data_IF_675824025843
#
_entry.id   IF_675824025843
#
_cell.length_a   1.000
_cell.length_b   1.000
_cell.length_c   1.000
_cell.angle_alpha   90.00
_cell.angle_beta   90.00
_cell.angle_gamma   90.00
#
_symmetry.space_group_name_H-M   'P 1'
#
loop_
_entity.id
_entity.type
_entity.pdbx_description
1 polymer ?
#
# COMPACT_ATOMS: atom_id res chain seq x y z
N UNK A 1 -6.47 -15.92 -18.02
CA UNK A 1 -5.29 -14.50 -17.32
C UNK A 1 -4.46 -15.29 -16.49
N UNK A 2 -2.85 -14.40 -16.55
CA UNK A 2 -1.90 -14.70 -15.87
C UNK A 2 -1.32 -13.43 -14.83
N UNK A 3 -1.44 -13.65 -13.55
CA UNK A 3 -0.86 -12.37 -12.56
C UNK A 3 0.80 -12.55 -12.98
N UNK A 4 0.95 -11.81 -13.73
CA UNK A 4 2.18 -11.34 -14.26
C UNK A 4 3.07 -10.03 -14.23
N UNK A 5 4.45 -10.20 -14.42
CA UNK A 5 4.99 -8.54 -13.88
C UNK A 5 4.42 -7.76 -15.10
N UNK A 6 3.58 -7.64 -16.08
CA UNK A 6 2.78 -7.23 -17.12
C UNK A 6 1.68 -6.45 -16.75
N UNK A 7 0.95 -7.74 -16.15
CA UNK A 7 -0.25 -6.92 -14.99
C UNK A 7 0.13 -5.90 -14.37
N UNK A 8 1.16 -6.37 -13.63
CA UNK A 8 1.32 -5.65 -12.65
C UNK A 8 2.17 -3.94 -12.90
N UNK A 9 2.59 -4.12 -13.25
CA UNK A 9 3.01 -2.54 -14.40
C UNK A 9 1.29 -1.84 -14.82
N UNK A 10 0.89 -2.74 -15.87
CA UNK A 10 -0.49 -1.80 -16.56
C UNK A 10 -1.15 -1.66 -14.94
N UNK A 11 -1.21 -2.01 -13.63
CA UNK A 11 -1.92 -1.86 -12.40
C UNK A 11 -1.16 -0.28 -11.92
N UNK A 12 0.10 -0.06 -11.89
CA UNK A 12 0.71 1.05 -11.29
C UNK A 12 0.93 2.03 -12.34
N UNK A 13 0.94 2.02 -13.40
CA UNK A 13 0.52 2.47 -14.37
C UNK A 13 -0.60 3.67 -13.94
N UNK A 14 -1.44 2.65 -14.08
CA UNK A 14 -2.85 3.21 -13.50
C UNK A 14 -2.83 3.71 -12.44
N UNK A 15 -2.44 3.57 -11.48
CA UNK A 15 -2.64 3.54 -9.58
C UNK A 15 -1.76 5.28 -10.09
N UNK A 16 -0.64 5.15 -10.49
CA UNK A 16 0.22 6.83 -10.84
C UNK A 16 -0.26 7.65 -11.02
N UNK A 17 -1.69 7.68 -12.30
CA UNK A 17 -2.65 8.68 -12.59
C UNK A 17 -3.87 8.83 -11.90
N UNK A 18 -4.23 7.85 -10.58
CA UNK A 18 -5.59 7.95 -10.29
C UNK A 18 -5.25 8.90 -8.86
N UNK A 19 -5.93 9.53 -8.66
CA UNK A 19 -5.69 11.15 -7.59
C UNK A 19 -6.06 10.51 -6.52
N UNK A 20 -6.09 8.76 -6.17
CA UNK A 20 -6.31 8.18 -4.67
C UNK A 20 -5.23 6.66 -4.89
N UNK A 21 -4.03 7.39 -5.54
CA UNK A 21 -2.57 6.54 -6.02
C UNK A 21 -3.06 5.41 -5.63
N UNK A 22 -4.16 4.44 -6.01
CA UNK A 22 -4.13 3.02 -5.61
C UNK A 22 -5.59 2.81 -6.79
N UNK A 23 -5.09 1.51 -7.54
CA UNK A 23 -6.48 0.88 -8.29
C UNK A 23 -6.55 -0.40 -8.05
N UNK A 24 -7.87 -0.93 -7.86
CA UNK A 24 -8.37 -2.55 -7.75
C UNK A 24 -8.71 -2.75 -9.11
N UNK A 25 -8.11 -4.92 -9.15
CA UNK A 25 -8.49 -5.28 -10.62
C UNK A 25 -9.43 -6.28 -9.89
N UNK A 26 -10.65 -6.33 -10.60
CA UNK A 26 -11.57 -7.58 -9.89
C UNK A 26 -10.87 -9.13 -10.34
N UNK A 27 -10.60 -9.93 -9.72
CA UNK A 27 -10.54 -11.39 -10.55
C UNK A 27 -11.68 -12.22 -11.02
N UNK A 28 -13.07 -11.66 -10.15
CA UNK A 28 -14.03 -12.54 -10.04
C UNK A 28 -14.12 -12.87 -11.79
N UNK A 29 -15.30 -14.40 -12.26
CA UNK A 29 -15.24 -14.24 -13.74
C UNK A 29 -16.59 -13.97 -13.67
N UNK A 30 -17.63 -13.39 -12.72
CA UNK A 30 -19.47 -13.03 -12.98
C UNK A 30 -19.28 -12.07 -11.79
N UNK A 31 -20.07 -10.81 -12.35
CA UNK A 31 -20.94 -10.09 -11.43
C UNK A 31 -22.04 -10.99 -10.72
N UNK A 32 -22.06 -12.38 -10.71
CA UNK A 32 -22.82 -13.32 -9.61
C UNK A 32 -21.68 -13.65 -8.11
N UNK A 33 -20.97 -13.68 -8.60
CA UNK A 33 -19.96 -14.10 -7.88
C UNK A 33 -19.88 -13.41 -6.42
N UNK A 34 -20.36 -14.26 -5.72
CA UNK A 34 -20.98 -13.58 -4.12
C UNK A 34 -19.44 -13.38 -3.10
N UNK A 35 -18.76 -13.36 -3.97
CA UNK A 35 -17.07 -13.30 -3.46
C UNK A 35 -16.21 -12.13 -3.44
N UNK A 36 -15.68 -11.43 -2.81
CA UNK A 36 -14.54 -10.74 -3.46
C UNK A 36 -13.03 -11.16 -3.62
N UNK A 37 -12.70 -11.16 -4.54
CA UNK A 37 -11.09 -11.61 -4.98
C UNK A 37 -10.34 -10.01 -6.04
N UNK A 38 -9.79 -9.33 -5.61
CA UNK A 38 -8.99 -8.39 -6.59
C UNK A 38 -7.63 -8.68 -5.78
N UNK A 39 -7.06 -7.68 -6.83
CA UNK A 39 -5.49 -7.33 -6.89
C UNK A 39 -5.57 -5.53 -6.74
N UNK A 40 -4.90 -5.03 -5.36
CA UNK A 40 -4.89 -4.08 -5.45
C UNK A 40 -3.61 -3.66 -5.77
N UNK A 41 -3.18 -2.34 -6.21
CA UNK A 41 -2.26 -1.87 -6.30
C UNK A 41 -1.91 -0.41 -5.84
N UNK A 42 -0.98 -0.76 -4.33
CA UNK A 42 -1.14 0.22 -3.85
C UNK A 42 0.26 1.47 -4.14
N UNK A 43 0.23 3.08 -4.55
CA UNK A 43 1.58 3.75 -4.40
C UNK A 43 1.70 3.96 -2.85
N UNK A 44 2.65 4.57 -2.57
CA UNK A 44 3.32 5.06 -1.13
C UNK A 44 2.51 6.84 -1.73
N UNK A 45 1.73 7.38 0.11
CA UNK A 45 1.29 8.21 -0.02
C UNK A 45 -0.36 8.29 -0.39
N UNK A 46 -1.18 7.14 -0.36
CA UNK A 46 -2.60 6.39 -0.86
C UNK A 46 -2.87 6.14 0.36
N UNK A 47 -3.90 7.07 0.65
CA UNK A 47 -4.82 6.90 1.83
C UNK A 47 -6.27 6.20 1.72
N UNK A 48 -5.96 4.71 2.34
CA UNK A 48 -7.19 4.20 2.88
C UNK A 48 -8.29 4.34 4.22
N UNK A 49 -9.43 4.56 3.81
CA UNK A 49 -9.88 4.89 4.94
C UNK A 49 -9.97 3.71 6.49
N UNK A 50 -10.19 4.11 7.48
CA UNK A 50 -10.10 2.99 8.39
C UNK A 50 -12.02 2.51 8.26
N UNK A 51 -12.01 1.34 7.88
CA UNK A 51 -12.97 0.70 7.84
C UNK A 51 -12.98 -1.07 8.29
N UNK A 52 -13.69 -1.69 8.87
CA UNK A 52 -14.41 -2.54 8.90
C UNK A 52 -15.38 -3.65 7.98
N UNK A 53 -15.35 -5.19 8.17
CA UNK A 53 -15.69 -6.00 7.64
C UNK A 53 -17.00 -6.39 8.41
N UNK A 54 -17.96 -6.42 8.50
CA UNK A 54 -18.91 -6.71 9.88
C UNK A 54 -19.25 -8.65 9.84
N UNK A 55 -19.51 -8.47 8.27
CA UNK A 55 -19.94 -10.35 7.95
C UNK A 55 -18.91 -11.31 7.55
N UNK A 56 -17.59 -10.15 7.44
CA UNK A 56 -16.62 -11.97 6.58
C UNK A 56 -15.15 -10.90 7.91
N UNK A 57 -14.20 -12.38 7.43
CA UNK A 57 -12.96 -12.10 7.28
C UNK A 57 -12.56 -11.52 5.96
N UNK A 58 -11.05 -10.87 6.37
CA UNK A 58 -10.71 -10.58 5.29
C UNK A 58 -9.06 -11.51 4.72
N UNK A 59 -8.44 -12.12 4.21
CA UNK A 59 -7.71 -12.14 3.78
C UNK A 59 -6.65 -10.91 2.84
N UNK A 60 -5.36 -10.95 3.23
CA UNK A 60 -4.32 -10.12 2.86
C UNK A 60 -3.38 -10.66 2.44
N UNK A 61 -2.70 -11.17 0.88
CA UNK A 61 -1.60 -11.43 0.89
C UNK A 61 -0.84 -10.68 -0.34
N UNK A 62 0.42 -9.92 0.12
CA UNK A 62 1.37 -9.29 -0.78
C UNK A 62 2.22 -9.89 -1.97
N UNK A 63 1.97 -9.79 -3.01
CA UNK A 63 2.45 -10.01 -4.34
C UNK A 63 3.58 -9.34 -4.44
N UNK A 64 3.77 -8.18 -4.22
CA UNK A 64 5.14 -7.64 -4.39
C UNK A 64 5.06 -6.41 -3.72
N UNK A 65 6.59 -5.85 -3.05
CA UNK A 65 6.46 -4.37 -2.64
C UNK A 65 6.23 -4.11 -1.00
N UNK A 66 6.34 -3.59 -0.13
CA UNK A 66 5.84 -3.37 1.29
C UNK A 66 4.96 -2.72 1.83
N UNK A 67 4.16 -2.75 2.57
CA UNK A 67 2.81 -2.70 2.95
C UNK A 67 2.95 -2.57 4.82
N UNK A 68 2.08 -2.23 5.34
CA UNK A 68 1.48 -2.36 7.12
C UNK A 68 0.37 -2.29 7.03
N UNK A 69 -0.44 -3.42 7.28
CA UNK A 69 -2.09 -3.99 7.87
C UNK A 69 -1.53 -3.18 9.39
N UNK A 70 -3.09 -1.73 9.24
CA UNK A 70 -2.98 -1.16 10.81
C UNK A 70 -4.42 -1.72 11.53
N UNK A 71 -4.43 -2.07 12.65
CA UNK A 71 -5.74 -2.54 13.79
C UNK A 71 -5.73 -1.17 14.37
N UNK A 72 -7.19 -0.79 14.73
CA UNK A 72 -7.45 0.53 15.40
C UNK A 72 -8.98 -0.14 16.23
N UNK A 73 -9.00 0.53 17.39
CA UNK A 73 -10.04 0.82 18.18
C UNK A 73 -11.08 1.49 17.32
N UNK A 74 -12.54 0.99 18.71
CA UNK A 74 -13.78 2.18 18.18
C UNK A 74 -13.98 3.55 17.92
N UNK A 75 -12.66 3.92 18.82
CA UNK A 75 -12.22 5.07 19.12
C UNK A 75 -11.15 6.19 17.44
N UNK A 76 -10.64 4.91 17.04
CA UNK A 76 -9.31 5.11 15.69
C UNK A 76 -8.02 5.78 16.05
N UNK A 77 -7.66 4.51 17.81
CA UNK A 77 -6.73 4.26 17.82
C UNK A 77 -5.88 3.41 17.67
N UNK A 78 -4.68 3.59 17.21
CA UNK A 78 -3.92 1.96 16.70
C UNK A 78 -3.59 1.57 17.43
N UNK A 79 -3.67 -0.29 17.68
CA UNK A 79 -3.84 -1.07 18.59
C UNK A 79 -3.03 -1.95 18.08
N UNK A 80 -2.23 -2.42 16.75
CA UNK A 80 -1.66 -3.24 16.13
C UNK A 80 -1.13 -2.50 14.75
N UNK A 81 -0.05 -3.18 14.31
CA UNK A 81 0.89 -2.79 13.21
C UNK A 81 1.29 -3.88 12.99
N UNK A 82 1.00 -4.85 11.27
CA UNK A 82 1.26 -5.82 10.85
C UNK A 82 2.17 -5.44 9.84
N UNK A 83 3.27 -5.36 9.65
CA UNK A 83 4.75 -5.32 8.66
C UNK A 83 4.29 -6.59 8.02
N UNK A 84 4.01 -6.02 6.40
CA UNK A 84 4.29 -7.62 5.48
C UNK A 84 4.82 -6.59 4.35
N UNK A 85 6.29 -7.91 3.92
CA UNK A 85 6.78 -7.50 3.22
C UNK A 85 7.92 -9.20 2.47
N UNK A 86 7.31 -9.33 1.21
CA UNK A 86 7.72 -10.97 0.80
C UNK A 86 9.57 -10.95 0.55
N UNK A 87 10.02 -10.25 0.32
CA UNK A 87 11.36 -10.35 0.30
C UNK A 87 11.94 -10.26 1.57
N UNK A 88 11.05 -10.43 2.80
CA UNK A 88 11.63 -10.38 4.39
C UNK A 88 10.68 -10.99 5.01
N UNK A 89 10.20 -12.50 4.01
CA UNK A 89 9.52 -13.45 4.28
C UNK A 89 7.88 -13.28 5.24
N UNK A 90 7.71 -12.05 5.30
CA UNK A 90 6.03 -11.92 5.66
C UNK A 90 5.14 -11.58 4.67
N UNK A 91 4.17 -12.89 4.25
CA UNK A 91 3.58 -12.71 3.02
C UNK A 91 2.08 -12.03 2.81
N UNK A 92 1.88 -11.77 4.19
CA UNK A 92 0.17 -11.26 4.28
C UNK A 92 -0.42 -12.14 5.56
N UNK A 93 -1.82 -11.48 5.97
CA UNK A 93 -2.08 -11.64 7.40
C UNK A 93 -3.56 -12.00 7.10
N UNK A 94 -4.03 -12.34 7.87
CA UNK A 94 -5.84 -12.90 7.98
C UNK A 94 -6.50 -11.89 8.84
N UNK A 95 -7.10 -10.79 8.68
CA UNK A 95 -7.92 -9.93 9.05
C UNK A 95 -9.58 -10.44 9.66
N UNK A 96 -9.27 -10.13 11.04
CA UNK A 96 -10.78 -10.98 11.74
C UNK A 96 -11.74 -9.86 11.04
N UNK A 97 -12.93 -10.66 11.36
CA UNK A 97 -14.30 -10.56 11.18
C UNK A 97 -14.35 -9.00 11.94
N UNK A 98 -15.13 -7.92 11.87
CA UNK A 98 -15.34 -6.47 12.11
C UNK A 98 -14.09 -6.10 13.16
N UNK A 99 -12.98 -6.23 12.39
CA UNK A 99 -11.65 -5.64 12.78
C UNK A 99 -11.72 -4.17 12.37
N UNK A 100 -11.66 -3.19 13.14
CA UNK A 100 -10.98 -2.05 12.09
C UNK A 100 -9.97 -1.77 11.66
N UNK A 101 -9.25 -1.76 10.45
CA UNK A 101 -8.28 -1.78 9.91
C UNK A 101 -7.77 -0.90 8.76
N UNK A 102 -6.64 -0.69 8.27
CA UNK A 102 -6.33 0.10 7.68
C UNK A 102 -5.37 -0.25 6.69
N UNK A 103 -4.56 0.06 5.51
CA UNK A 103 -3.35 -0.54 5.19
C UNK A 103 -2.64 0.82 4.56
N UNK A 104 -1.39 1.15 4.79
CA UNK A 104 -0.08 1.78 4.42
C UNK A 104 0.88 1.09 3.56
N UNK A 105 0.92 1.97 2.05
CA UNK A 105 2.23 1.38 1.24
C UNK A 105 3.15 2.20 1.18
N UNK A 106 4.88 1.64 1.77
CA UNK A 106 5.56 2.21 1.96
C UNK A 106 6.59 2.17 0.45
N UNK A 107 6.11 1.00 -0.05
CA UNK A 107 6.88 0.63 -1.72
C UNK A 107 5.44 0.63 -2.18
N UNK A 108 5.72 0.79 -3.87
CA UNK A 108 5.00 0.75 -4.71
C UNK A 108 4.51 -0.97 -4.79
N UNK A 109 3.03 -1.59 -3.98
CA UNK A 109 2.91 -2.40 -3.48
C UNK A 109 1.61 -3.31 -4.47
N UNK A 110 1.49 -4.55 -4.72
CA UNK A 110 0.25 -5.34 -4.82
C UNK A 110 0.10 -6.46 -4.08
N UNK A 111 -0.63 -6.17 -3.49
CA UNK A 111 -2.08 -7.22 -2.90
C UNK A 111 -2.99 -7.87 -3.77
N UNK A 112 -3.23 -9.16 -3.33
CA UNK A 112 -4.86 -9.79 -3.09
C UNK A 112 -5.31 -9.41 -2.00
N UNK A 113 -6.41 -8.95 -2.14
CA UNK A 113 -7.53 -9.27 -1.08
C UNK A 113 -8.66 -10.18 -1.30
N UNK A 114 -9.27 -10.94 -0.52
CA UNK A 114 -10.03 -11.82 -0.36
C UNK A 114 -11.18 -12.12 0.72
N UNK A 115 -12.22 -11.53 0.16
CA UNK A 115 -13.12 -11.95 0.98
C UNK A 115 -14.82 -12.29 1.09
N UNK A 116 -15.73 -12.84 1.90
CA UNK A 116 -17.09 -13.12 1.38
C UNK A 116 -17.89 -11.78 1.11
N UNK A 117 -18.67 -12.03 -0.05
CA UNK A 117 -19.96 -10.37 0.01
C UNK A 117 -18.92 -9.71 -1.49
N UNK A 118 -19.47 -9.18 -1.91
CA UNK A 118 -19.51 -8.52 -3.07
C UNK A 118 -19.51 -7.30 -2.87
N UNK A 119 -18.04 -5.96 -3.37
CA UNK A 119 -17.51 -4.83 -3.27
C UNK A 119 -18.82 -4.14 -2.97
N UNK A 120 -19.10 -3.60 -2.42
CA UNK A 120 -20.11 -2.38 -1.59
C UNK A 120 -21.50 -3.19 -1.38
N UNK A 121 -21.57 -4.32 -1.28
CA UNK A 121 -22.56 -4.96 -0.90
C UNK A 121 -22.96 -5.74 0.58
N UNK A 122 -21.57 -6.40 0.89
CA UNK A 122 -20.59 -6.45 1.83
C UNK A 122 -21.21 -6.14 3.19
N UNK A 123 -21.75 -4.97 3.31
CA UNK A 123 -21.94 -4.26 4.64
C UNK A 123 -20.86 -3.53 5.21
N UNK A 124 -19.41 -3.24 4.78
CA UNK A 124 -18.53 -2.86 5.03
C UNK A 124 -18.79 -1.19 5.43
N UNK A 125 -18.76 -0.92 6.49
CA UNK A 125 -18.52 0.34 7.44
C UNK A 125 -17.28 0.65 7.43
N UNK A 126 -17.27 2.29 7.43
CA UNK A 126 -16.26 3.20 7.52
C UNK A 126 -15.96 3.55 8.84
N UNK A 127 -15.49 4.17 9.55
CA UNK A 127 -14.73 4.65 10.74
C UNK A 127 -15.07 6.34 10.85
N UNK A 128 -16.46 6.87 10.80
CA UNK A 128 -16.52 8.37 11.23
C UNK A 128 -16.04 8.72 12.39
N UNK A 129 -14.61 9.08 11.89
CA UNK A 129 -13.94 10.25 13.17
C UNK A 129 -14.73 11.46 13.45
N UNK A 130 -15.82 11.67 13.65
CA UNK A 130 -16.43 12.63 13.75
C UNK A 130 -15.47 13.78 14.94
N UNK A 131 -14.81 14.35 14.20
CA UNK A 131 -14.11 15.46 14.93
C UNK A 131 -14.97 16.41 16.24
N UNK A 132 -14.31 15.99 17.49
CA UNK A 132 -14.45 16.27 18.70
C UNK A 132 -13.25 17.11 18.25
N UNK A 133 -13.45 18.63 17.96
CA UNK A 133 -12.66 19.85 17.84
C UNK A 133 -12.62 20.18 18.77
N UNK A 134 -11.18 19.97 19.75
CA UNK A 134 -10.62 20.77 20.77
C UNK A 134 -9.23 20.82 19.81
N UNK A 135 -9.03 22.28 19.66
CA UNK A 135 -7.54 21.74 19.25
C UNK A 135 -6.68 21.56 20.54
N UNK A 136 -5.90 20.49 20.35
CA UNK A 136 -4.76 19.78 21.53
C UNK A 136 -3.60 20.70 20.84
N UNK A 137 -3.31 21.95 21.90
CA UNK A 137 -1.98 22.23 21.64
C UNK A 137 -0.92 21.06 21.55
N UNK A 138 -0.21 21.30 20.00
CA UNK A 138 0.56 20.35 19.34
C UNK A 138 2.11 20.36 20.82
N UNK A 139 2.54 19.70 21.12
CA UNK A 139 3.62 19.79 21.79
C UNK A 139 4.25 18.83 21.21
N UNK A 140 5.62 19.80 20.43
CA UNK A 140 6.41 19.32 19.77
C UNK A 140 6.91 18.17 19.72
N UNK A 141 6.36 17.14 19.12
CA UNK A 141 6.63 15.62 18.53
C UNK A 141 8.30 15.39 18.30
N UNK A 142 9.62 15.49 18.98
CA UNK A 142 10.82 14.94 18.37
C UNK A 142 10.52 13.69 17.33
N UNK A 143 10.93 14.73 16.20
CA UNK A 143 10.63 13.79 14.62
C UNK A 143 11.69 12.83 14.85
N UNK A 144 12.33 12.04 15.78
CA UNK A 144 13.68 10.92 15.46
C UNK A 144 13.01 9.66 15.32
N UNK A 145 11.92 9.14 15.84
CA UNK A 145 11.40 7.65 15.99
C UNK A 145 11.07 7.32 14.07
N UNK A 146 10.45 8.19 13.75
CA UNK A 146 9.85 7.61 12.49
C UNK A 146 11.00 7.16 10.98
N UNK A 147 11.95 8.10 10.82
CA UNK A 147 12.72 7.91 9.97
C UNK A 147 13.99 6.63 10.47
N UNK A 148 14.18 6.07 11.32
CA UNK A 148 14.76 4.96 12.01
C UNK A 148 14.13 3.85 11.30
N UNK A 149 12.91 3.90 11.74
CA UNK A 149 11.45 2.63 11.64
C UNK A 149 11.66 2.66 10.07
N UNK A 150 11.49 3.58 9.45
CA UNK A 150 11.53 3.37 8.02
C UNK A 150 12.56 3.00 7.41
N UNK A 151 14.04 3.18 7.94
CA UNK A 151 15.07 2.83 7.64
C UNK A 151 15.46 0.84 7.56
N UNK A 152 14.71 0.35 8.67
CA UNK A 152 14.98 -0.33 9.66
C UNK A 152 14.32 -1.64 8.52
N UNK A 153 12.96 -0.96 8.29
CA UNK A 153 11.64 -2.05 7.54
C UNK A 153 11.70 -1.92 6.13
N UNK A 154 11.95 -0.91 5.82
CA UNK A 154 11.98 -0.77 3.92
C UNK A 154 13.86 -0.77 3.21
N UNK A 155 14.35 -1.02 4.33
CA UNK A 155 15.73 -1.36 3.51
C UNK A 155 16.35 0.17 2.78
N UNK A 156 15.96 1.04 3.28
CA UNK A 156 15.85 2.31 2.78
C UNK A 156 15.65 2.49 1.02
N UNK A 157 15.52 4.03 1.05
CA UNK A 157 15.32 4.43 -0.57
C UNK A 157 16.07 3.75 -1.64
N UNK A 158 17.08 3.93 -1.39
CA UNK A 158 18.14 3.11 -2.41
C UNK A 158 17.92 1.74 -2.64
N UNK A 159 17.54 0.63 -2.21
CA UNK A 159 16.83 -0.49 -2.42
C UNK A 159 15.16 -0.19 -2.84
N UNK A 160 14.58 1.00 -2.51
CA UNK A 160 13.20 1.31 -3.04
C UNK A 160 13.18 1.61 -4.70
N UNK A 161 14.72 2.35 -5.14
CA UNK A 161 14.80 2.66 -6.25
C UNK A 161 15.27 1.81 -7.46
N UNK A 162 16.20 0.84 -6.06
CA UNK A 162 16.99 -0.60 -7.22
C UNK A 162 15.78 -1.16 -7.87
N UNK A 163 14.75 -1.61 -6.33
CA UNK A 163 13.63 -2.30 -7.00
C UNK A 163 12.96 -2.19 -7.93
N UNK A 164 12.38 -0.71 -8.19
CA UNK A 164 11.80 0.35 -9.19
C UNK A 164 12.62 -0.41 -10.65
N UNK A 165 13.53 0.29 -10.43
CA UNK A 165 14.46 0.19 -11.40
C UNK A 165 14.78 -1.78 -12.46
N UNK A 166 14.69 -2.29 -11.27
CA UNK A 166 14.37 -3.89 -11.47
C UNK A 166 13.04 -4.19 -12.51
N UNK A 167 11.58 -3.59 -11.76
CA UNK A 167 10.73 -3.71 -12.30
C UNK A 167 10.35 -3.16 -13.38
N UNK A 168 11.20 -2.22 -13.89
CA UNK A 168 11.00 -1.37 -15.14
C UNK A 168 11.97 -1.96 -16.51
N UNK A 169 13.30 -1.87 -16.84
CA UNK A 169 13.90 -3.56 -16.54
C UNK A 169 13.56 -4.87 -17.26
N UNK A 170 13.02 -5.41 -16.09
CA UNK A 170 12.26 -6.36 -16.71
C UNK A 170 11.26 -6.28 -17.74
N UNK A 171 10.25 -5.53 -17.58
CA UNK A 171 9.30 -5.27 -18.45
C UNK A 171 9.07 -4.74 -19.77
N UNK A 172 10.68 -4.30 -19.98
CA UNK A 172 11.10 -4.41 -21.09
C UNK A 172 10.72 -2.68 -21.32
N UNK A 173 10.57 -2.35 -20.57
CA UNK A 173 10.06 -0.37 -20.64
C UNK A 173 11.23 0.28 -20.95
N UNK A 174 11.23 1.15 -22.43
CA UNK A 174 12.38 1.75 -22.44
C UNK A 174 12.16 3.53 -22.34
N UNK A 175 11.32 3.19 -20.99
CA UNK A 175 11.41 4.80 -19.94
C UNK A 175 12.77 4.82 -19.06
N UNK A 176 13.50 6.12 -20.00
CA UNK A 176 14.36 6.85 -18.70
C UNK A 176 14.22 6.94 -17.76
N UNK A 177 14.46 6.17 -16.72
CA UNK A 177 14.59 6.04 -15.01
C UNK A 177 15.22 7.57 -14.95
N UNK A 178 14.61 8.18 -14.33
CA UNK A 178 14.93 9.84 -13.88
C UNK A 178 14.53 9.62 -12.68
N UNK A 179 14.97 10.53 -11.78
CA UNK A 179 15.28 11.21 -10.68
C UNK A 179 13.85 11.86 -10.35
N UNK A 180 13.16 11.98 -11.26
CA UNK A 180 11.92 12.77 -11.64
C UNK A 180 10.80 11.53 -11.14
N UNK A 181 11.16 10.67 -12.35
CA UNK A 181 10.40 9.37 -12.18
C UNK A 181 10.35 8.71 -11.20
N UNK A 182 11.61 8.43 -10.55
CA UNK A 182 11.28 7.81 -9.04
C UNK A 182 10.96 8.15 -8.43
N UNK A 183 10.95 9.81 -7.77
CA UNK A 183 10.09 10.54 -7.22
C UNK A 183 8.99 10.67 -7.08
N UNK A 184 8.15 10.73 -8.61
CA UNK A 184 6.49 10.67 -8.55
C UNK A 184 6.55 9.26 -8.14
N UNK A 185 7.33 7.67 -8.86
CA UNK A 185 6.61 6.69 -8.92
C UNK A 185 6.99 6.40 -7.14
N UNK A 186 7.63 6.72 -6.22
CA UNK A 186 7.76 6.32 -5.06
C UNK A 186 6.87 7.23 -3.73
N UNK A 187 6.61 8.81 -4.51
CA UNK A 187 6.50 9.96 -3.45
C UNK A 187 6.91 10.32 -2.60
N UNK A 188 8.40 10.80 -2.86
CA UNK A 188 9.16 11.06 -2.12
C UNK A 188 9.97 12.23 -2.79
N UNK A 189 10.52 13.28 -2.28
CA UNK A 189 10.62 14.41 -2.43
C UNK A 189 11.81 14.39 -3.56
N UNK A 190 11.88 15.15 -4.30
CA UNK A 190 13.37 14.66 -5.74
C UNK A 190 14.38 15.03 -5.05
N UNK A 191 14.43 16.27 -4.43
CA UNK A 191 16.04 16.24 -3.73
C UNK A 191 16.67 14.89 -3.01
N UNK A 192 15.90 13.92 -2.14
CA UNK A 192 16.02 12.91 -1.42
C UNK A 192 16.26 11.70 -2.42
N UNK A 193 15.23 11.88 -3.44
CA UNK A 193 16.12 11.07 -4.80
C UNK A 193 16.83 11.50 -5.41
N UNK A 194 17.43 12.22 -5.80
CA UNK A 194 18.48 12.98 -6.51
C UNK A 194 19.95 12.53 -5.13
N UNK A 195 19.80 12.52 -4.56
CA UNK A 195 20.96 12.37 -3.12
C UNK A 195 21.22 10.65 -3.22
N UNK A 196 19.64 10.20 -3.18
CA UNK A 196 19.66 8.43 -3.13
C UNK A 196 20.71 8.26 -4.39
N UNK A 197 20.41 8.85 -5.80
CA UNK A 197 20.77 8.07 -7.01
C UNK A 197 22.17 8.58 -7.47
N UNK A 198 22.82 9.54 -6.78
CA UNK A 198 23.95 10.12 -6.55
C UNK A 198 25.20 8.40 -6.87
N UNK A 199 24.62 7.62 -5.89
CA UNK A 199 26.12 6.99 -6.08
C UNK A 199 25.40 5.59 -6.38
N UNK A 200 24.40 5.19 -7.35
CA UNK A 200 23.85 4.27 -7.58
C UNK A 200 24.59 4.24 -9.43
N UNK A 201 24.82 3.03 -10.09
CA UNK A 201 25.47 2.52 -11.45
C UNK A 201 24.32 2.40 -11.95
N UNK A 202 23.51 3.47 -12.65
CA UNK A 202 22.31 3.48 -13.43
C UNK A 202 22.75 3.18 -14.93
#
# INVERSE_FOLDING_TARGET
MTIDEKLLKQLFDQAVVNPRLRVNYDLRDSVEDGSQRMLNALLPGTQVPIHRHPNSSESVIVICGSVVEVYYDDNGQEIERIPMCPIHGSFGCQIPKGTWHSIEAYEPSVIIEAKEGKYGEDGSEQLDLIHKDEPKEVDEVQTTSGEEHFENCLGGLKKNIEYLIGMERHSGSMEVITPVYVSRMLNVPLADVEEAMKDMDL
#
